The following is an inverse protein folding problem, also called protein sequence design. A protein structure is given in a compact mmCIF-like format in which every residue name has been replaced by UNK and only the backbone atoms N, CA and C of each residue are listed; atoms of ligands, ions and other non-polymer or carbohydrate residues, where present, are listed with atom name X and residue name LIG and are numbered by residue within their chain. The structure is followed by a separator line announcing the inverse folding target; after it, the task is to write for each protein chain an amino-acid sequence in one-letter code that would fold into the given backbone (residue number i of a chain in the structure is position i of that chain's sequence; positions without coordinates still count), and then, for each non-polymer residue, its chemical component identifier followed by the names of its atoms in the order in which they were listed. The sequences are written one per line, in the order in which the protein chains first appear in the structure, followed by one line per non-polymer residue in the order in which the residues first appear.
data_IF_588512920773
#
_entry.id   IF_588512920773
#
_cell.length_a   1.000
_cell.length_b   1.000
_cell.length_c   1.000
_cell.angle_alpha   90.00
_cell.angle_beta   90.00
_cell.angle_gamma   90.00
#
_symmetry.space_group_name_H-M   'P 1'
#
loop_
_entity.id
_entity.type
_entity.pdbx_description
1 polymer ?
#
# COMPACT_ATOMS: atom_id res chain seq x y z
N UNK A 1 -12.79 10.67 18.81
CA UNK A 1 -13.92 9.42 17.97
C UNK A 1 -14.97 9.84 18.45
N UNK A 2 -15.73 9.78 17.42
CA UNK A 2 -17.23 10.18 17.49
C UNK A 2 -18.17 9.11 18.61
N UNK A 3 -18.70 10.31 19.75
CA UNK A 3 -19.77 9.63 20.30
C UNK A 3 -20.78 9.04 19.44
N UNK A 4 -21.10 7.39 18.70
CA UNK A 4 -22.01 7.07 18.50
C UNK A 4 -22.03 5.21 18.57
N UNK A 5 -22.93 4.53 18.04
CA UNK A 5 -22.99 3.35 18.30
C UNK A 5 -21.79 2.57 17.60
N UNK A 6 -21.84 3.03 16.08
CA UNK A 6 -21.38 2.52 15.27
C UNK A 6 -19.40 2.76 15.65
N UNK A 7 -19.22 3.30 16.71
CA UNK A 7 -17.23 3.53 16.99
C UNK A 7 -17.57 2.51 18.10
N UNK A 8 -18.38 1.42 18.27
CA UNK A 8 -17.92 -0.03 18.83
C UNK A 8 -17.64 -1.04 18.22
N UNK A 9 -17.92 -1.18 16.81
CA UNK A 9 -17.59 -2.29 16.10
C UNK A 9 -15.90 -1.81 15.82
N UNK A 10 -15.21 -3.31 15.84
CA UNK A 10 -14.09 -3.78 15.19
C UNK A 10 -14.29 -2.91 14.32
N UNK A 11 -14.99 -3.28 13.01
CA UNK A 11 -14.72 -3.26 11.52
C UNK A 11 -14.41 -1.66 11.13
N UNK A 12 -15.68 -0.73 11.91
CA UNK A 12 -15.07 0.72 12.05
C UNK A 12 -13.65 1.01 12.78
N UNK A 13 -13.30 0.58 13.65
CA UNK A 13 -12.57 1.33 14.43
C UNK A 13 -11.07 0.89 13.56
N UNK A 14 -10.96 -0.39 12.80
CA UNK A 14 -10.34 -0.72 11.64
C UNK A 14 -10.26 -0.15 10.65
N UNK A 15 -10.86 0.08 10.26
CA UNK A 15 -11.42 1.39 8.71
C UNK A 15 -10.99 2.85 9.17
N UNK A 16 -11.58 3.49 10.19
CA UNK A 16 -11.34 5.10 10.80
C UNK A 16 -9.20 5.02 10.91
N UNK A 17 -9.19 3.70 11.16
CA UNK A 17 -7.62 3.75 11.92
C UNK A 17 -6.55 4.22 10.62
N UNK A 18 -7.08 2.64 9.36
CA UNK A 18 -6.37 2.57 7.93
C UNK A 18 -6.67 4.26 7.89
N UNK A 19 -7.86 4.90 7.29
CA UNK A 19 -8.37 5.75 6.69
C UNK A 19 -7.14 7.21 7.36
N UNK A 20 -7.12 7.20 8.91
CA UNK A 20 -5.82 7.96 9.39
C UNK A 20 -4.44 8.05 8.86
N UNK A 21 -4.13 6.78 9.22
CA UNK A 21 -2.96 6.47 8.19
C UNK A 21 -2.24 6.70 6.89
N UNK A 22 -3.77 6.30 5.77
CA UNK A 22 -3.46 6.81 3.99
C UNK A 22 -3.47 7.93 4.23
N UNK A 23 -4.23 8.58 5.02
CA UNK A 23 -4.64 10.45 4.97
C UNK A 23 -2.74 11.32 5.13
N UNK A 24 -2.44 10.85 6.27
CA UNK A 24 -0.90 10.87 7.01
C UNK A 24 0.03 10.50 5.87
N UNK A 25 -0.23 9.29 5.57
CA UNK A 25 1.23 8.82 4.55
C UNK A 25 0.93 9.87 3.10
N UNK A 26 -0.62 10.43 2.59
CA UNK A 26 -0.20 10.72 1.30
C UNK A 26 0.11 12.32 1.37
N UNK A 27 -0.55 12.64 2.80
CA UNK A 27 0.17 14.05 3.00
C UNK A 27 1.44 14.49 2.95
N UNK A 28 2.53 13.17 4.12
CA UNK A 28 3.77 13.23 3.68
C UNK A 28 4.30 13.09 2.31
N UNK A 29 3.91 12.40 1.20
CA UNK A 29 4.45 12.19 0.60
C UNK A 29 3.98 13.24 -0.82
N UNK A 30 2.96 14.09 -0.51
CA UNK A 30 2.28 15.30 -1.50
C UNK A 30 3.21 15.57 -2.54
N UNK A 31 4.23 16.14 -2.37
CA UNK A 31 5.30 16.96 -3.40
C UNK A 31 5.29 16.47 -4.51
N UNK A 32 5.70 14.87 -4.22
CA UNK A 32 5.67 14.24 -5.35
C UNK A 32 5.25 13.76 -5.82
N UNK A 33 3.73 13.61 -6.32
CA UNK A 33 2.54 13.48 -7.14
C UNK A 33 2.22 12.70 -7.21
N UNK A 34 2.77 11.69 -6.10
CA UNK A 34 1.99 10.37 -6.07
C UNK A 34 0.99 10.34 -5.05
N UNK A 35 0.02 9.23 -4.83
CA UNK A 35 -0.79 8.77 -4.16
C UNK A 35 -0.63 8.14 -3.41
N UNK A 36 -1.50 7.76 -2.19
CA UNK A 36 -1.15 6.51 -1.56
C UNK A 36 -1.36 5.10 -2.14
N UNK A 37 -2.26 5.12 -2.88
CA UNK A 37 -2.20 3.57 -3.75
C UNK A 37 -0.94 3.96 -4.91
N UNK A 38 -1.00 4.83 -5.16
CA UNK A 38 0.77 4.76 -6.27
C UNK A 38 1.79 4.63 -5.79
N UNK A 39 1.98 4.78 -4.36
CA UNK A 39 2.89 4.54 -3.38
C UNK A 39 3.25 3.32 -3.41
N UNK A 40 1.65 2.62 -2.44
CA UNK A 40 1.96 1.26 -2.24
C UNK A 40 2.48 -0.13 -3.56
N UNK A 41 1.65 0.58 -4.84
CA UNK A 41 2.11 -0.54 -5.64
C UNK A 41 3.65 0.14 -6.12
N UNK A 42 4.01 0.72 -5.83
CA UNK A 42 5.50 0.83 -6.33
C UNK A 42 6.39 0.44 -5.03
N UNK A 43 6.29 0.23 -4.28
CA UNK A 43 6.89 -0.53 -3.02
C UNK A 43 6.85 -1.79 -3.19
N UNK A 44 5.52 -2.41 -3.26
CA UNK A 44 5.23 -3.66 -3.47
C UNK A 44 6.40 -4.06 -4.92
N UNK A 45 6.40 -3.34 -5.82
CA UNK A 45 6.94 -3.78 -7.36
C UNK A 45 8.70 -3.44 -6.85
N UNK A 46 9.25 -2.61 -5.79
CA UNK A 46 10.37 -2.13 -5.78
C UNK A 46 11.12 -3.73 -5.64
N UNK A 47 11.06 -4.93 -5.10
CA UNK A 47 11.67 -5.90 -5.32
C UNK A 47 12.20 -6.48 -6.59
N UNK A 48 11.68 -5.83 -7.78
CA UNK A 48 11.74 -5.57 -9.54
C UNK A 48 11.29 -7.11 -9.72
N UNK A 49 10.43 -7.72 -9.06
CA UNK A 49 9.31 -8.75 -9.30
C UNK A 49 8.53 -8.87 -9.90
N UNK A 50 8.20 -9.30 -11.53
CA UNK A 50 6.92 -9.14 -11.94
C UNK A 50 5.59 -9.73 -11.62
N UNK A 51 4.66 -9.36 -11.55
CA UNK A 51 3.62 -9.47 -10.64
C UNK A 51 2.34 -9.52 -12.08
N UNK A 52 1.47 -10.38 -11.76
CA UNK A 52 0.26 -10.44 -12.98
C UNK A 52 -0.94 -9.46 -11.90
N UNK A 53 -1.99 -8.71 -12.32
CA UNK A 53 -2.57 -8.41 -12.11
C UNK A 53 -3.34 -8.63 -10.88
N UNK A 54 -3.80 -9.93 -10.76
CA UNK A 54 -4.45 -10.53 -9.43
C UNK A 54 -3.70 -10.88 -8.45
N UNK A 55 -2.43 -11.22 -8.39
CA UNK A 55 -1.65 -10.91 -7.33
C UNK A 55 -1.05 -10.13 -7.03
N UNK A 56 -1.02 -8.55 -7.81
CA UNK A 56 -0.61 -7.16 -7.54
C UNK A 56 -1.97 -6.70 -6.57
N UNK A 57 -3.11 -7.39 -6.92
CA UNK A 57 -4.44 -6.61 -6.27
C UNK A 57 -4.51 -7.24 -5.01
N UNK A 58 -4.42 -8.36 -4.84
CA UNK A 58 -4.35 -9.07 -3.30
C UNK A 58 -3.06 -7.94 -2.37
N UNK A 59 -1.84 -8.01 -3.46
CA UNK A 59 -0.99 -7.44 -2.36
C UNK A 59 -1.37 -6.12 -2.26
N UNK A 60 -1.45 -5.33 -2.60
CA UNK A 60 -1.86 -3.76 -2.33
C UNK A 60 -3.22 -3.70 -2.39
N UNK A 61 -3.82 -4.54 -1.80
CA UNK A 61 -5.04 -4.69 -1.24
C UNK A 61 -6.52 -3.92 -1.91
N UNK A 62 -6.38 -3.45 -3.61
CA UNK A 62 -7.28 -2.91 -4.25
C UNK A 62 -8.03 -3.93 -5.53
N UNK A 63 -9.48 -3.38 -5.49
CA UNK A 63 -9.83 -4.33 -6.85
C UNK A 63 -9.62 -4.39 -7.71
N UNK A 64 -10.07 -5.14 -8.69
CA UNK A 64 -9.48 -4.86 -10.41
C UNK A 64 -9.31 -3.48 -11.04
N UNK A 65 -11.04 -3.07 -11.17
CA UNK A 65 -10.84 -1.43 -11.54
C UNK A 65 -9.95 -0.69 -10.98
N UNK A 66 -10.15 -0.70 -9.95
CA UNK A 66 -9.19 0.46 -9.42
C UNK A 66 -7.46 0.06 -9.44
N UNK A 67 -7.09 -1.03 -9.26
CA UNK A 67 -5.80 -1.18 -10.22
C UNK A 67 -5.92 -0.91 -11.21
N UNK A 68 -6.34 -1.32 -12.55
CA UNK A 68 -6.54 -0.99 -13.10
C UNK A 68 -5.89 -0.22 -13.97
N UNK A 69 -6.92 1.40 -13.83
CA UNK A 69 -6.99 3.11 -13.47
C UNK A 69 -5.62 3.06 -12.94
N UNK A 70 -5.06 3.24 -11.83
CA UNK A 70 -3.48 3.22 -11.32
C UNK A 70 -2.41 2.97 -12.06
N UNK A 71 -2.57 1.44 -12.41
CA UNK A 71 -1.65 0.64 -13.41
C UNK A 71 -1.71 1.47 -13.97
N UNK A 72 -2.57 1.94 -15.37
CA UNK A 72 -2.84 2.89 -16.58
C UNK A 72 -2.14 4.37 -16.50
N UNK A 73 -2.07 4.75 -14.81
CA UNK A 73 -1.53 6.31 -14.38
C UNK A 73 0.09 6.34 -14.47
N UNK A 74 0.67 5.01 -13.79
CA UNK A 74 2.02 4.78 -13.43
C UNK A 74 2.77 4.62 -14.87
N UNK A 75 1.98 3.56 -15.86
CA UNK A 75 2.57 3.70 -17.22
C UNK A 75 2.66 4.39 -17.72
N UNK A 76 1.91 5.36 -17.70
CA UNK A 76 1.78 7.06 -18.54
C UNK A 76 2.58 8.10 -18.36
N UNK A 77 2.88 7.51 -16.71
CA UNK A 77 4.00 8.27 -16.29
C UNK A 77 5.66 7.79 -16.33
N UNK A 78 5.60 6.15 -16.82
CA UNK A 78 6.72 5.63 -17.12
C UNK A 78 7.47 5.12 -16.03
N UNK A 79 6.66 5.07 -14.84
CA UNK A 79 6.91 4.61 -13.32
C UNK A 79 6.87 2.97 -13.25
N UNK A 80 5.91 2.64 -14.06
CA UNK A 80 5.60 0.96 -14.29
C UNK A 80 5.43 0.59 -15.65
N UNK A 81 5.73 -0.58 -15.93
CA UNK A 81 5.59 -1.21 -17.63
C UNK A 81 4.91 -2.75 -17.30
N UNK A 82 3.91 -2.67 -18.62
CA UNK A 82 3.51 -3.92 -18.50
C UNK A 82 4.32 -5.15 -19.75
N UNK A 83 4.78 -6.16 -19.63
CA UNK A 83 5.86 -6.84 -20.42
C UNK A 83 4.96 -8.36 -20.15
N UNK A 84 5.32 -8.79 -20.86
CA UNK A 84 4.93 -10.56 -21.51
C UNK A 84 5.58 -11.29 -20.09
N UNK A 85 4.79 -12.43 -19.52
CA UNK A 85 5.58 -13.24 -18.70
C UNK A 85 6.38 -14.43 -19.46
N UNK A 86 8.05 -14.03 -19.20
CA UNK A 86 9.14 -14.68 -19.55
C UNK A 86 8.76 -16.24 -20.18
N UNK A 87 7.69 -16.91 -18.88
CA UNK A 87 7.42 -18.13 -18.96
C UNK A 87 6.15 -18.82 -19.30
N UNK A 88 5.39 -17.46 -19.72
CA UNK A 88 3.69 -17.48 -20.15
C UNK A 88 3.58 -16.21 -21.20
N UNK A 89 3.84 -16.40 -22.54
CA UNK A 89 4.15 -15.39 -23.31
C UNK A 89 2.08 -14.99 -23.54
N UNK A 90 1.42 -15.65 -22.61
CA UNK A 90 0.10 -15.39 -22.36
C UNK A 90 -0.98 -14.81 -21.63
N UNK A 91 0.36 -14.82 -20.31
CA UNK A 91 0.33 -13.55 -19.39
C UNK A 91 1.38 -12.64 -19.72
N UNK A 92 0.39 -11.33 -19.07
CA UNK A 92 0.75 -9.95 -18.86
C UNK A 92 1.12 -10.07 -17.39
N UNK A 93 2.34 -9.50 -17.03
CA UNK A 93 3.50 -9.11 -15.95
C UNK A 93 3.18 -7.18 -15.66
N UNK A 94 3.18 -6.96 -14.41
CA UNK A 94 3.55 -5.33 -14.23
C UNK A 94 5.01 -5.49 -13.65
N UNK A 95 6.01 -5.01 -14.23
CA UNK A 95 7.08 -4.24 -13.50
C UNK A 95 7.38 -2.92 -13.02
N UNK A 96 8.25 -2.76 -11.89
CA UNK A 96 8.66 -1.36 -11.90
C UNK A 96 9.85 -1.04 -13.22
N UNK A 97 9.50 0.34 -13.22
CA UNK A 97 10.77 0.90 -14.06
C UNK A 97 11.75 1.45 -13.19
N UNK A 98 12.45 1.89 -14.19
CA UNK A 98 13.63 2.52 -13.27
C UNK A 98 13.55 4.11 -12.54
N UNK A 99 12.62 4.95 -13.58
CA UNK A 99 12.27 6.12 -12.77
C UNK A 99 10.95 5.48 -11.35
N UNK A 100 10.13 4.54 -11.67
CA UNK A 100 9.55 4.22 -10.52
C UNK A 100 10.46 3.66 -9.29
N UNK A 101 11.71 3.07 -9.10
CA UNK A 101 12.85 2.78 -8.32
C UNK A 101 13.28 3.94 -8.23
N UNK A 102 13.54 5.25 -8.48
CA UNK A 102 13.72 6.19 -8.28
C UNK A 102 13.03 7.12 -6.86
N UNK A 103 11.88 7.15 -7.43
CA UNK A 103 10.47 7.32 -6.92
C UNK A 103 10.79 6.73 -5.74
N UNK A 104 10.63 5.22 -5.37
CA UNK A 104 10.38 4.54 -4.05
C UNK A 104 11.71 5.66 -3.85
N UNK A 105 12.50 5.60 -4.05
CA UNK A 105 13.93 5.82 -3.05
C UNK A 105 13.94 7.37 -2.21
N UNK A 106 13.73 8.24 -3.56
CA UNK A 106 12.67 9.64 -2.81
C UNK A 106 11.99 9.72 -1.96
N UNK A 107 11.06 8.80 -2.14
CA UNK A 107 9.72 8.41 -0.84
C UNK A 107 9.76 8.44 0.40
N UNK A 108 11.43 7.14 0.04
CA UNK A 108 11.58 6.39 1.42
C UNK A 108 11.45 7.42 2.59
N UNK A 109 12.49 8.66 2.62
CA UNK A 109 12.61 9.42 4.08
C UNK A 109 10.88 9.65 4.49
N UNK A 110 10.64 10.19 3.56
CA UNK A 110 8.90 10.79 4.30
C UNK A 110 8.04 10.09 4.66
N UNK A 111 8.11 8.88 4.13
CA UNK A 111 7.87 7.42 4.31
C UNK A 111 7.73 7.27 5.74
N UNK A 112 9.60 6.66 5.88
CA UNK A 112 9.85 6.17 7.12
C UNK A 112 9.62 7.54 8.21
N UNK A 113 9.72 8.27 8.04
CA UNK A 113 9.51 9.95 9.00
C UNK A 113 7.90 9.86 9.59
N UNK A 114 7.35 9.74 8.62
CA UNK A 114 5.71 9.16 9.04
C UNK A 114 5.66 8.07 9.90
N UNK A 115 6.01 7.27 9.14
CA UNK A 115 6.12 6.01 10.32
C UNK A 115 6.49 6.10 11.59
N UNK A 116 7.71 6.97 11.68
CA UNK A 116 8.70 7.10 13.03
C UNK A 116 7.44 7.55 13.63
N UNK A 117 7.02 8.76 13.13
CA UNK A 117 5.91 9.98 14.12
C UNK A 117 4.71 9.01 14.83
N UNK A 118 4.34 8.09 13.75
CA UNK A 118 3.22 7.03 14.58
C UNK A 118 3.97 6.44 15.71
N UNK A 119 4.84 5.65 15.34
CA UNK A 119 5.57 4.82 16.28
C UNK A 119 5.83 5.75 17.21
N UNK A 120 6.53 6.94 17.40
CA UNK A 120 6.34 7.28 18.46
C UNK A 120 5.53 8.16 19.38
N UNK A 121 4.23 8.35 18.76
CA UNK A 121 2.92 8.85 19.39
C UNK A 121 2.42 7.68 20.10
N UNK A 122 2.80 6.27 19.44
CA UNK A 122 2.02 4.90 19.85
C UNK A 122 2.79 4.69 21.25
N UNK A 123 4.15 4.45 20.88
CA UNK A 123 4.87 4.33 21.89
C UNK A 123 5.67 2.71 21.03
N UNK A 124 6.97 2.38 21.75
CA UNK A 124 7.54 0.84 20.74
C UNK A 124 6.70 -0.68 21.62
N UNK A 125 5.97 -0.55 22.69
CA UNK A 125 5.60 -1.61 23.38
C UNK A 125 4.51 -1.62 22.68
N UNK A 126 3.49 -0.79 22.91
CA UNK A 126 1.79 -0.44 22.08
C UNK A 126 1.98 -0.58 20.49
N UNK A 127 3.21 -0.15 19.61
CA UNK A 127 3.12 -0.77 18.44
C UNK A 127 3.90 -1.94 18.06
N UNK A 128 4.32 -2.28 18.90
CA UNK A 128 4.56 -4.15 18.51
C UNK A 128 3.53 -4.88 18.91
N UNK A 129 2.59 -4.70 20.04
CA UNK A 129 1.26 -5.02 20.39
C UNK A 129 0.39 -5.24 19.69
N UNK A 130 0.09 -3.43 19.13
CA UNK A 130 -0.21 -3.85 18.23
C UNK A 130 -0.25 -4.54 16.71
N UNK A 131 0.61 -4.36 16.24
CA UNK A 131 0.80 -5.09 15.11
C UNK A 131 0.89 -6.50 15.18
N UNK A 132 1.30 -7.06 16.14
CA UNK A 132 1.27 -8.46 16.64
C UNK A 132 -0.05 -8.71 16.61
N UNK A 133 -1.88 -8.03 16.96
CA UNK A 133 -2.63 -8.51 17.41
C UNK A 133 -3.02 -8.43 15.99
N UNK A 134 -3.05 -7.36 15.21
CA UNK A 134 -3.59 -6.98 13.71
C UNK A 134 -3.21 -8.29 12.93
N UNK A 135 -1.75 -9.03 12.61
CA UNK A 135 -0.78 -10.05 12.56
C UNK A 135 -2.02 -11.27 12.37
N UNK A 136 -2.69 -11.48 13.91
CA UNK A 136 -3.34 -12.39 14.76
C UNK A 136 -4.71 -12.44 14.09
N UNK A 137 -5.20 -11.43 13.78
CA UNK A 137 -6.68 -11.21 13.34
C UNK A 137 -6.77 -11.46 11.85
N UNK A 138 -5.61 -10.86 11.09
CA UNK A 138 -5.40 -11.16 9.76
C UNK A 138 -5.48 -12.86 9.36
N UNK A 139 -4.57 -13.34 9.85
CA UNK A 139 -4.63 -14.46 9.66
C UNK A 139 -5.50 -15.65 10.20
N UNK A 140 -6.51 -15.23 11.31
CA UNK A 140 -7.25 -16.04 11.98
C UNK A 140 -8.86 -15.64 11.01
N UNK A 141 -8.60 -14.32 10.38
CA UNK A 141 -10.13 -13.67 9.97
C UNK A 141 -10.08 -14.26 8.30
N UNK A 142 -9.12 -15.04 7.73
CA UNK A 142 -9.17 -15.79 6.29
C UNK A 142 -10.09 -16.84 6.49
N UNK A 143 -10.94 -17.37 7.48
CA UNK A 143 -11.16 -18.66 7.37
C UNK A 143 -12.85 -18.27 8.08
N UNK A 144 -13.06 -16.94 8.38
CA UNK A 144 -14.17 -16.32 8.29
C UNK A 144 -15.26 -15.91 6.92
#
# INVERSE_FOLDING_TARGET
MPDHEISKYLAYLLASASRQMRLGLAQSIADEEVTEEHWRILQVLSDEQGRSMGELAALVLLNHPALTKNIDKLVSRGLVQRAADPRDSRRVLVYIADNGLETVARLKKSVDAHHDTIEEALGPRKTSQLKRLLENFIDESRVI
#
